data_IF_370399112628
#
_entry.id   IF_370399112628
#
_cell.length_a   1.000
_cell.length_b   1.000
_cell.length_c   1.000
_cell.angle_alpha   90.00
_cell.angle_beta   90.00
_cell.angle_gamma   90.00
#
_symmetry.space_group_name_H-M   'P 1'
#
loop_
_entity.id
_entity.type
_entity.pdbx_description
1 polymer ?
#
# COMPACT_ATOMS: atom_id res chain seq x y z
N UNK A 1 14.17 -2.54 2.68
CA UNK A 1 12.84 -2.23 3.87
C UNK A 1 12.91 -0.83 3.51
N UNK A 2 13.68 -0.30 4.73
CA UNK A 2 13.05 1.41 4.75
C UNK A 2 13.05 2.33 4.09
N UNK A 3 13.82 2.45 3.07
CA UNK A 3 13.65 3.05 1.47
C UNK A 3 12.11 2.78 0.56
N UNK A 4 12.15 1.46 0.92
CA UNK A 4 10.77 0.73 0.27
C UNK A 4 9.45 1.20 1.12
N UNK A 5 9.82 0.96 2.38
CA UNK A 5 8.44 1.56 3.37
C UNK A 5 8.00 2.40 3.12
N UNK A 6 9.09 3.34 2.76
CA UNK A 6 8.91 5.10 2.27
C UNK A 6 8.41 5.42 1.26
N UNK A 7 8.88 4.80 0.17
CA UNK A 7 8.45 5.02 -0.97
C UNK A 7 6.57 4.42 -1.22
N UNK A 8 6.01 3.49 -0.77
CA UNK A 8 5.46 2.85 -0.68
C UNK A 8 4.26 3.90 0.05
N UNK A 9 4.62 4.08 1.02
CA UNK A 9 4.07 5.20 2.34
C UNK A 9 3.97 6.37 1.64
N UNK A 10 4.44 7.19 0.68
CA UNK A 10 4.41 8.61 0.14
C UNK A 10 3.09 8.41 -1.19
N UNK A 11 3.32 6.59 -1.57
CA UNK A 11 2.15 6.63 -2.99
C UNK A 11 0.78 6.45 -1.97
N UNK A 12 0.66 5.63 -0.62
CA UNK A 12 -0.37 5.42 -0.56
C UNK A 12 -1.11 7.30 0.39
N UNK A 13 -0.22 8.00 0.70
CA UNK A 13 -0.36 9.26 1.11
C UNK A 13 -1.18 10.41 -0.19
N UNK A 14 -0.12 9.98 -1.53
CA UNK A 14 -0.75 10.76 -2.81
C UNK A 14 -2.15 9.93 -3.07
N UNK A 15 -2.47 8.63 -2.61
CA UNK A 15 -3.93 8.19 -3.43
C UNK A 15 -5.09 8.15 -2.15
N UNK A 16 -4.76 8.65 -0.98
CA UNK A 16 -5.51 8.92 -0.04
C UNK A 16 -5.09 9.97 0.12
N UNK A 17 -6.19 10.88 -0.77
CA UNK A 17 -6.06 12.30 -0.09
C UNK A 17 -6.41 12.99 1.13
N UNK A 18 -7.26 12.21 2.11
CA UNK A 18 -7.46 12.67 3.63
C UNK A 18 -6.69 11.39 4.19
N UNK A 19 -6.35 10.70 4.18
CA UNK A 19 -5.68 9.56 4.76
C UNK A 19 -4.31 9.82 5.61
N UNK A 20 -4.34 9.38 7.17
CA UNK A 20 -3.32 9.08 8.11
C UNK A 20 -2.84 7.98 7.75
N UNK A 21 -1.69 8.46 6.98
CA UNK A 21 -0.65 6.55 6.65
C UNK A 21 0.25 6.97 7.29
N UNK A 22 0.44 6.84 8.64
CA UNK A 22 1.59 7.28 9.65
C UNK A 22 3.30 6.79 9.01
N UNK A 23 4.03 7.94 8.36
CA UNK A 23 5.33 8.21 8.32
C UNK A 23 5.84 9.64 8.88
N UNK A 24 7.25 9.96 8.27
CA UNK A 24 7.44 11.14 8.85
C UNK A 24 6.88 12.71 9.29
N UNK A 25 5.63 12.55 8.85
CA UNK A 25 4.62 13.68 8.33
C UNK A 25 3.67 13.54 9.63
N UNK A 26 3.42 12.26 10.07
CA UNK A 26 2.38 12.14 11.37
C UNK A 26 2.86 12.68 12.63
N UNK A 27 3.28 13.39 13.18
CA UNK A 27 3.75 13.71 14.59
C UNK A 27 2.52 13.70 15.82
N UNK A 28 1.48 12.64 15.79
CA UNK A 28 1.02 12.08 16.70
C UNK A 28 1.53 11.05 17.12
N UNK A 29 2.50 11.23 18.65
CA UNK A 29 3.34 11.45 19.29
C UNK A 29 3.44 9.46 19.82
N UNK A 30 2.57 9.38 19.86
CA UNK A 30 1.82 7.79 20.22
C UNK A 30 1.72 6.57 18.84
N UNK A 31 1.32 7.21 17.94
CA UNK A 31 1.16 5.98 16.76
C UNK A 31 2.26 5.17 16.23
N UNK A 32 2.23 3.98 16.59
CA UNK A 32 3.31 3.11 15.97
C UNK A 32 3.50 3.28 14.27
N UNK A 33 4.81 3.72 13.62
CA UNK A 33 4.99 3.73 12.28
C UNK A 33 4.41 2.30 11.76
N UNK A 34 3.54 2.38 10.12
CA UNK A 34 3.25 1.48 9.80
C UNK A 34 4.71 0.55 9.48
N UNK A 35 4.31 -1.03 9.58
CA UNK A 35 5.70 -1.81 9.46
C UNK A 35 5.55 -1.70 7.67
N UNK A 36 6.67 -2.56 6.72
CA UNK A 36 7.02 -2.89 5.49
C UNK A 36 5.58 -3.39 4.71
N UNK A 37 5.34 -4.69 5.85
CA UNK A 37 4.41 -5.67 5.95
C UNK A 37 2.88 -4.86 5.67
N UNK A 38 2.68 -3.96 6.55
CA UNK A 38 1.01 -3.09 6.62
C UNK A 38 1.57 -2.01 5.11
N UNK A 39 2.64 -1.84 5.32
CA UNK A 39 2.61 -0.80 3.74
C UNK A 39 2.28 -1.52 2.74
N UNK A 40 2.66 -2.82 2.65
CA UNK A 40 2.40 -3.70 1.10
C UNK A 40 0.85 -4.29 0.91
N UNK A 41 0.59 -4.48 2.39
CA UNK A 41 -0.86 -4.68 2.92
C UNK A 41 -1.91 -3.43 2.28
N UNK A 42 -1.63 -2.29 2.87
CA UNK A 42 -2.10 -1.45 2.29
C UNK A 42 -2.51 -0.65 0.46
N UNK A 43 -0.98 -1.37 0.29
CA UNK A 43 -0.55 -1.04 -1.13
C UNK A 43 -1.31 -2.32 -2.38
N UNK A 44 -1.89 -3.01 -2.07
CA UNK A 44 -2.10 -4.42 -2.68
C UNK A 44 -3.82 -4.03 -2.23
N UNK A 45 -4.56 -3.31 -0.98
CA UNK A 45 -5.69 -2.36 -1.26
C UNK A 45 -5.88 -1.56 -2.11
N UNK A 46 -5.35 -0.32 -1.70
CA UNK A 46 -5.70 0.22 -3.07
C UNK A 46 -5.24 -0.40 -4.62
N UNK A 47 -4.33 -0.82 -5.19
CA UNK A 47 -4.51 -1.18 -6.24
C UNK A 47 -6.09 -1.69 -6.72
N UNK A 48 -6.60 -2.83 -5.65
CA UNK A 48 -7.20 -3.19 -5.72
C UNK A 48 -8.54 -3.83 -4.79
N UNK A 49 -9.28 -2.33 -4.85
CA UNK A 49 -9.75 -1.75 -3.44
C UNK A 49 -11.47 -2.19 -4.13
N UNK A 50 -11.69 -2.31 -5.02
CA UNK A 50 -12.85 -2.94 -5.25
C UNK A 50 -13.33 -4.52 -5.12
N UNK A 51 -12.07 -5.32 -4.36
CA UNK A 51 -12.33 -6.54 -4.45
C UNK A 51 -12.23 -6.52 -3.09
N UNK A 52 -11.55 -6.00 -2.03
CA UNK A 52 -10.93 -5.58 -0.72
C UNK A 52 -12.34 -5.23 0.16
N UNK A 53 -13.06 -3.91 -0.77
CA UNK A 53 -14.01 -3.86 -0.31
C UNK A 53 -15.19 -4.48 -0.14
N UNK A 54 -15.36 -5.68 -1.01
CA UNK A 54 -16.29 -6.86 -1.18
C UNK A 54 -15.81 -7.96 0.26
N UNK A 55 -14.94 -7.68 0.89
CA UNK A 55 -14.59 -8.90 1.75
C UNK A 55 -14.60 -8.06 3.29
N UNK A 56 -14.20 -6.99 3.22
CA UNK A 56 -13.90 -6.03 4.77
C UNK A 56 -14.40 -4.82 4.33
N UNK A 57 -15.26 -4.11 5.34
CA UNK A 57 -14.96 -2.87 5.81
C UNK A 57 -14.28 -2.22 5.39
N UNK A 58 -13.20 -2.92 6.33
CA UNK A 58 -12.08 -1.98 6.36
C UNK A 58 -10.28 -2.60 6.21
N UNK A 59 -10.08 -2.35 5.51
CA UNK A 59 -8.19 -3.50 5.47
C UNK A 59 -7.26 -3.47 6.25
N UNK A 60 -7.46 -3.33 7.52
CA UNK A 60 -6.95 -3.11 9.35
C UNK A 60 -7.25 -3.83 9.59
N UNK A 61 -8.63 -5.16 9.10
CA UNK A 61 -9.21 -6.32 10.14
C UNK A 61 -8.03 -7.35 8.93
N UNK A 62 -7.92 -7.14 7.99
CA UNK A 62 -7.10 -8.32 7.83
C UNK A 62 -5.36 -8.16 7.58
N UNK A 63 -5.16 -9.15 8.25
CA UNK A 63 -3.70 -9.56 8.30
C UNK A 63 -2.96 -9.26 7.08
N UNK A 64 -1.92 -8.70 6.91
CA UNK A 64 -0.87 -8.67 5.95
C UNK A 64 -0.96 -10.75 4.74
N UNK A 65 -0.95 -11.54 5.81
CA UNK A 65 -0.71 -12.87 5.18
C UNK A 65 -2.32 -13.33 4.57
N UNK A 66 -3.59 -12.52 5.30
CA UNK A 66 -4.95 -13.10 4.46
C UNK A 66 -4.74 -12.26 3.33
N UNK A 67 -4.05 -10.96 3.60
CA UNK A 67 -4.17 -10.06 2.28
C UNK A 67 -3.78 -10.75 0.80
N UNK A 68 -2.32 -11.03 1.51
CA UNK A 68 -1.67 -11.65 0.31
C UNK A 68 -2.15 -12.95 -0.25
N UNK A 69 -2.92 -13.57 0.39
CA UNK A 69 -3.10 -15.10 0.06
C UNK A 69 -4.84 -15.23 -0.34
N UNK A 70 -5.47 -13.67 -0.27
CA UNK A 70 -6.71 -13.25 -1.26
C UNK A 70 -6.28 -12.81 -2.57
N UNK A 71 -5.36 -11.96 -2.90
CA UNK A 71 -4.67 -12.20 -3.84
C UNK A 71 -4.29 -12.81 -4.94
N UNK A 72 -3.64 -13.83 -4.07
CA UNK A 72 -2.65 -15.34 -4.95
C UNK A 72 -4.50 -15.89 -5.14
N UNK A 73 -5.09 -16.31 -4.03
CA UNK A 73 -6.23 -17.11 -4.80
C UNK A 73 -6.99 -16.38 -6.03
N UNK A 74 -6.97 -15.10 -5.74
CA UNK A 74 -7.83 -14.72 -7.02
C UNK A 74 -6.87 -13.80 -8.39
N UNK A 75 -5.91 -14.39 -8.15
CA UNK A 75 -4.85 -13.75 -9.33
C UNK A 75 -4.43 -12.83 -9.97
N UNK A 76 -4.14 -11.93 -8.94
CA UNK A 76 -3.89 -10.46 -9.11
C UNK A 76 -2.76 -10.20 -8.19
N UNK A 77 -2.15 -11.10 -7.32
CA UNK A 77 -0.58 -11.14 -6.77
C UNK A 77 0.36 -10.44 -7.75
N UNK A 78 0.63 -11.34 -8.65
CA UNK A 78 1.96 -11.25 -9.40
C UNK A 78 1.59 -9.91 -9.93
N UNK A 79 0.55 -9.40 -10.68
CA UNK A 79 0.21 -8.01 -11.18
C UNK A 79 0.76 -7.27 -10.49
N UNK A 80 -0.18 -6.81 -9.23
CA UNK A 80 0.65 -6.09 -7.88
C UNK A 80 1.50 -6.08 -7.40
N UNK A 81 2.17 -7.17 -7.38
CA UNK A 81 3.71 -6.99 -6.73
C UNK A 81 4.40 -6.27 -7.98
N UNK A 82 3.98 -6.97 -9.19
CA UNK A 82 4.91 -5.93 -10.35
C UNK A 82 4.79 -4.37 -10.37
N UNK A 83 3.85 -3.96 -9.76
CA UNK A 83 3.62 -2.61 -9.68
C UNK A 83 4.33 -2.27 -8.49
N UNK A 84 3.93 -2.86 -7.40
CA UNK A 84 5.01 -2.55 -6.01
C UNK A 84 6.29 -2.44 -6.61
N UNK A 85 7.13 -3.39 -7.37
CA UNK A 85 8.46 -3.27 -7.54
C UNK A 85 8.97 -2.02 -8.30
N UNK A 86 8.24 -1.95 -9.51
CA UNK A 86 8.21 -0.49 -10.37
C UNK A 86 8.49 0.32 -9.21
N UNK A 87 7.35 0.77 -7.84
CA UNK A 87 7.43 1.72 -6.97
C UNK A 87 8.54 1.65 -6.52
N UNK A 88 9.28 0.54 -5.76
CA UNK A 88 10.30 0.57 -5.00
C UNK A 88 11.54 0.88 -5.33
N UNK A 89 11.63 0.28 -7.05
CA UNK A 89 13.00 0.80 -7.36
C UNK A 89 13.14 2.07 -8.42
N UNK A 90 11.90 2.41 -8.48
CA UNK A 90 11.94 3.77 -8.82
C UNK A 90 12.83 5.15 -8.31
N UNK A 91 13.55 5.90 -8.60
CA UNK A 91 14.54 6.50 -7.60
C UNK A 91 13.51 7.95 -6.96
N UNK A 92 12.93 8.40 -8.17
CA UNK A 92 12.30 9.59 -7.99
C UNK A 92 10.94 9.41 -8.27
N UNK A 93 9.49 8.92 -8.32
CA UNK A 93 8.97 8.55 -8.05
C UNK A 93 7.95 9.66 -8.50
N UNK A 94 6.98 10.39 -9.97
CA UNK A 94 6.29 11.64 -9.87
C UNK A 94 4.96 11.27 -9.76
N UNK A 95 4.02 12.37 -9.30
CA UNK A 95 2.64 11.42 -9.60
C UNK A 95 1.64 11.11 -10.20
N UNK A 96 2.35 11.47 -11.94
CA UNK A 96 2.61 10.75 -13.12
C UNK A 96 2.50 9.67 -13.09
N UNK A 97 3.91 9.10 -12.68
CA UNK A 97 4.39 7.47 -12.14
C UNK A 97 3.12 7.21 -11.52
N UNK A 98 2.42 7.82 -10.43
CA UNK A 98 1.63 7.25 -9.17
C UNK A 98 0.39 6.82 -10.06
N UNK A 99 0.02 7.90 -11.29
CA UNK A 99 -1.23 7.51 -11.26
C UNK A 99 -1.29 6.52 -12.51
N UNK A 100 0.02 6.31 -13.06
CA UNK A 100 0.48 4.49 -14.13
C UNK A 100 0.52 3.68 -13.21
N UNK A 101 0.22 3.59 -12.13
CA UNK A 101 0.23 2.63 -11.12
C UNK A 101 -1.12 1.69 -10.58
N UNK A 102 -2.02 3.02 -11.05
CA UNK A 102 -3.46 2.40 -10.81
C UNK A 102 -4.00 1.89 -11.82
#
# INVERSE_FOLDING_TARGET
>A
MDKDRIKITKFLQWNDRNGYYTDEECDLEEEPRMTYEESVKYFFSVLNDDFYYNIVDNIFELTYEEAIKYAKDNGFYNNTYEKLMLLVENENPTEEFYRSLI
#
